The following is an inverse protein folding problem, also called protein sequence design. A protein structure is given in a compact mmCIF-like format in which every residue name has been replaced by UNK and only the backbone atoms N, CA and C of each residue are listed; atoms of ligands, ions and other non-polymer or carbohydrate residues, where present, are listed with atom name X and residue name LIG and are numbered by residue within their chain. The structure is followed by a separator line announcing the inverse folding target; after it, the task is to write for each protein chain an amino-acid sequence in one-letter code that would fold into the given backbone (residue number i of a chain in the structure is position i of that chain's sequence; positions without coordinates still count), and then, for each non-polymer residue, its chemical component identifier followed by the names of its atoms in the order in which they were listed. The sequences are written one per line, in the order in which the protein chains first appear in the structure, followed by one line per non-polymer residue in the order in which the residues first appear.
data_IF_406592352620
#
_entry.id   IF_406592352620
#
_cell.length_a   1.000
_cell.length_b   1.000
_cell.length_c   1.000
_cell.angle_alpha   90.00
_cell.angle_beta   90.00
_cell.angle_gamma   90.00
#
_symmetry.space_group_name_H-M   'P 1'
#
loop_
_entity.id
_entity.type
_entity.pdbx_description
1 polymer ?
#
# COMPACT_ATOMS: atom_id res chain seq x y z
N UNK A 1 -24.24 19.69 37.64
CA UNK A 1 -23.19 20.31 38.52
C UNK A 1 -23.56 19.96 39.98
N UNK A 2 -23.06 19.25 40.99
CA UNK A 2 -23.54 18.98 42.13
C UNK A 2 -23.22 20.44 43.14
N UNK A 3 -24.21 20.87 43.62
CA UNK A 3 -23.46 21.73 44.55
C UNK A 3 -23.17 21.77 45.68
N UNK A 4 -22.82 20.84 46.27
CA UNK A 4 -21.88 20.49 47.27
C UNK A 4 -20.45 20.22 47.03
N UNK A 5 -20.21 19.78 45.92
CA UNK A 5 -19.07 19.47 45.50
C UNK A 5 -17.94 19.97 44.09
N UNK A 6 -18.84 21.04 43.69
CA UNK A 6 -18.60 21.56 42.32
C UNK A 6 -18.53 20.52 41.36
N UNK A 7 -18.23 19.16 40.93
CA UNK A 7 -18.54 18.26 40.06
C UNK A 7 -19.43 18.22 39.30
N UNK A 8 -19.14 18.84 38.00
CA UNK A 8 -20.23 17.56 36.51
C UNK A 8 -20.02 16.09 36.41
N UNK A 9 -21.23 16.09 36.15
CA UNK A 9 -21.61 14.84 35.52
C UNK A 9 -21.53 14.85 34.17
N UNK A 10 -21.49 14.20 32.65
CA UNK A 10 -22.04 14.25 31.42
C UNK A 10 -22.00 12.90 30.96
N UNK A 11 -23.64 12.07 30.32
CA UNK A 11 -23.83 11.16 30.15
C UNK A 11 -23.73 11.05 28.75
N UNK A 12 -23.33 10.43 27.69
CA UNK A 12 -23.08 10.33 26.23
C UNK A 12 -23.65 8.65 25.60
N UNK A 13 -24.53 8.72 25.20
CA UNK A 13 -24.61 7.33 24.66
C UNK A 13 -23.96 7.28 22.88
N UNK A 14 -23.11 6.35 22.90
CA UNK A 14 -22.76 5.78 21.48
C UNK A 14 -23.36 4.91 21.02
N UNK A 15 -23.91 4.81 19.75
CA UNK A 15 -24.60 3.41 19.66
C UNK A 15 -23.35 2.69 18.31
N UNK A 16 -23.24 1.52 19.20
CA UNK A 16 -22.01 1.09 18.08
C UNK A 16 -22.25 0.33 16.63
N UNK A 17 -23.22 0.77 16.55
CA UNK A 17 -24.14 0.48 14.89
C UNK A 17 -23.19 1.00 14.09
N UNK A 18 -22.40 2.20 14.43
CA UNK A 18 -21.10 2.68 12.86
C UNK A 18 -20.05 2.18 13.80
N UNK A 19 -19.91 0.90 14.10
CA UNK A 19 -17.96 0.47 14.21
C UNK A 19 -18.07 0.04 12.98
N UNK A 20 -16.23 0.18 12.59
CA UNK A 20 -15.65 -0.34 11.71
C UNK A 20 -15.19 -1.76 12.18
N UNK A 21 -14.75 -2.42 11.12
CA UNK A 21 -14.58 -4.05 11.08
C UNK A 21 -13.46 -3.96 12.32
N UNK A 22 -12.55 -3.48 12.83
CA UNK A 22 -12.01 -2.83 14.20
C UNK A 22 -13.19 -3.16 15.50
N UNK A 23 -14.00 -2.50 15.24
CA UNK A 23 -14.83 -2.12 16.41
C UNK A 23 -14.38 -0.97 16.85
N UNK A 24 -14.18 -0.12 16.34
CA UNK A 24 -13.72 1.70 16.78
C UNK A 24 -14.91 2.22 15.70
N UNK A 25 -15.28 3.59 15.80
CA UNK A 25 -15.48 4.28 15.05
C UNK A 25 -15.66 5.57 14.94
N UNK A 26 -15.53 6.65 14.32
CA UNK A 26 -15.23 7.72 13.91
C UNK A 26 -15.84 8.68 15.28
N UNK A 27 -16.96 8.41 15.75
CA UNK A 27 -17.51 9.03 17.30
C UNK A 27 -16.76 8.43 18.21
N UNK A 28 -16.10 7.58 18.18
CA UNK A 28 -15.35 6.92 19.03
C UNK A 28 -14.50 7.92 19.68
N UNK A 29 -13.55 7.88 18.17
CA UNK A 29 -12.62 8.65 18.34
C UNK A 29 -12.32 10.01 18.64
N UNK A 30 -13.53 10.85 18.15
CA UNK A 30 -13.61 11.68 18.18
C UNK A 30 -14.42 11.83 20.26
N UNK A 31 -15.40 11.26 20.50
CA UNK A 31 -15.09 11.29 22.00
C UNK A 31 -13.66 11.04 22.69
N UNK A 32 -12.78 9.65 22.81
CA UNK A 32 -11.64 9.86 23.18
C UNK A 32 -10.72 11.07 23.10
N UNK A 33 -10.78 11.81 21.64
CA UNK A 33 -10.34 12.79 22.04
C UNK A 33 -10.65 14.19 22.50
N UNK A 34 -12.05 14.01 22.87
CA UNK A 34 -12.63 14.97 23.70
C UNK A 34 -12.40 14.99 25.10
N UNK A 35 -12.42 13.96 25.32
CA UNK A 35 -12.22 13.38 26.83
C UNK A 35 -10.90 13.66 27.02
N UNK A 36 -9.93 13.18 26.25
CA UNK A 36 -8.65 13.77 26.96
C UNK A 36 -8.30 15.37 26.58
N UNK A 37 -8.67 15.66 26.27
CA UNK A 37 -8.23 17.32 25.94
C UNK A 37 -9.08 17.93 27.28
N UNK A 38 -10.64 17.47 27.57
CA UNK A 38 -11.70 17.65 28.59
C UNK A 38 -10.11 17.63 29.82
N UNK A 39 -9.88 16.62 30.14
CA UNK A 39 -9.17 16.09 31.43
C UNK A 39 -7.27 16.85 31.54
N UNK A 40 -7.05 17.04 30.36
CA UNK A 40 -5.90 17.90 30.83
C UNK A 40 -6.12 19.39 30.99
N UNK A 41 -7.37 20.07 30.15
CA UNK A 41 -7.72 21.10 30.83
C UNK A 41 -7.92 21.17 32.64
N UNK A 42 -8.32 20.13 32.69
CA UNK A 42 -8.86 19.82 34.11
C UNK A 42 -8.14 19.10 35.48
N UNK A 43 -6.75 19.01 34.95
CA UNK A 43 -5.53 18.64 35.86
C UNK A 43 -5.97 17.18 35.80
N UNK A 44 -6.54 16.10 35.24
CA UNK A 44 -6.97 14.60 35.07
C UNK A 44 -5.52 14.13 35.23
N UNK A 45 -5.41 12.78 35.43
CA UNK A 45 -4.29 11.85 35.36
C UNK A 45 -5.15 10.92 34.01
N UNK A 46 -4.96 11.01 33.01
CA UNK A 46 -4.94 9.60 32.08
C UNK A 46 -4.78 8.52 32.39
N UNK A 47 -3.79 8.38 33.12
CA UNK A 47 -3.11 6.97 33.56
C UNK A 47 -4.02 6.01 34.52
N UNK A 48 -4.80 6.93 35.54
CA UNK A 48 -5.22 6.79 36.62
C UNK A 48 -7.01 6.32 36.14
N UNK A 49 -7.48 7.50 35.32
CA UNK A 49 -8.82 6.92 35.27
C UNK A 49 -8.98 7.47 33.35
N UNK A 50 -9.43 6.16 32.83
CA UNK A 50 -10.34 5.91 31.48
C UNK A 50 -10.79 7.06 31.09
N UNK A 51 -10.85 8.16 31.33
CA UNK A 51 -11.93 9.10 30.97
C UNK A 51 -12.68 9.67 32.38
N UNK A 52 -13.94 10.40 32.29
CA UNK A 52 -14.41 10.72 33.57
C UNK A 52 -15.54 9.42 34.07
N UNK A 53 -14.74 8.88 35.41
CA UNK A 53 -15.13 7.69 35.70
C UNK A 53 -16.72 7.51 36.77
N UNK A 54 -17.09 6.57 36.30
CA UNK A 54 -18.24 6.52 37.61
C UNK A 54 -17.72 6.90 39.06
N UNK A 55 -18.13 7.31 39.72
CA UNK A 55 -17.94 7.82 41.15
C UNK A 55 -17.74 6.70 41.88
N UNK A 56 -15.86 6.90 42.21
CA UNK A 56 -14.85 5.62 43.12
C UNK A 56 -15.39 5.21 44.50
N UNK A 57 -16.07 5.67 44.85
CA UNK A 57 -16.83 5.65 46.10
C UNK A 57 -17.84 4.77 46.12
N UNK A 58 -19.07 4.37 45.25
CA UNK A 58 -20.12 3.20 45.07
C UNK A 58 -19.56 1.73 44.47
N UNK A 59 -19.96 1.09 46.04
CA UNK A 59 -19.53 -0.55 45.65
C UNK A 59 -21.12 -1.69 45.97
N UNK A 60 -22.56 -0.67 46.07
CA UNK A 60 -23.34 -1.39 46.53
C UNK A 60 -24.54 -1.66 44.80
N UNK A 61 -25.40 -2.70 44.99
CA UNK A 61 -25.68 -3.33 43.74
C UNK A 61 -26.79 -2.83 43.76
N UNK A 62 -27.53 -1.48 44.70
CA UNK A 62 -28.64 -1.39 43.90
C UNK A 62 -29.14 0.02 43.06
N UNK A 63 -30.18 -0.78 42.09
CA UNK A 63 -30.48 -0.25 40.59
C UNK A 63 -31.34 1.70 41.33
N UNK A 64 -31.53 1.47 42.32
CA UNK A 64 -32.23 2.87 42.94
C UNK A 64 -31.51 4.20 43.39
N UNK A 65 -29.85 3.66 43.30
CA UNK A 65 -29.10 4.58 43.79
C UNK A 65 -28.50 5.90 42.65
N UNK A 66 -29.08 5.41 41.18
CA UNK A 66 -28.90 6.80 40.24
C UNK A 66 -30.44 7.30 40.66
N UNK A 67 -30.43 8.70 41.47
CA UNK A 67 -31.77 9.85 41.10
C UNK A 67 -31.22 9.98 40.11
N UNK A 68 -31.68 9.78 38.50
CA UNK A 68 -32.04 10.50 37.53
C UNK A 68 -32.03 12.15 37.45
N UNK A 69 -30.99 12.55 37.83
CA UNK A 69 -31.66 14.32 37.32
C UNK A 69 -32.18 14.51 35.87
N UNK A 70 -32.74 15.33 36.32
CA UNK A 70 -34.09 15.57 35.05
C UNK A 70 -32.66 15.81 33.55
N UNK A 71 -32.99 14.85 32.47
CA UNK A 71 -32.31 15.28 31.63
C UNK A 71 -31.73 16.80 30.99
N UNK A 72 -30.82 16.97 31.15
CA UNK A 72 -30.57 18.59 30.47
C UNK A 72 -31.01 18.51 28.75
N UNK A 73 -32.32 19.79 28.90
CA UNK A 73 -32.76 19.42 27.69
C UNK A 73 -31.63 20.16 26.15
N UNK A 74 -30.42 20.52 26.83
CA UNK A 74 -29.55 20.54 25.91
C UNK A 74 -28.80 19.75 25.44
N UNK A 75 -28.77 19.51 24.43
CA UNK A 75 -27.87 18.35 23.11
C UNK A 75 -26.55 19.53 23.06
N UNK A 76 -25.81 19.06 23.26
CA UNK A 76 -24.17 19.71 22.84
C UNK A 76 -23.72 19.09 21.29
N UNK A 77 -23.28 19.16 20.72
CA UNK A 77 -22.69 18.68 19.96
C UNK A 77 -20.99 18.50 20.41
N UNK A 78 -20.49 17.25 20.63
CA UNK A 78 -19.27 17.03 20.66
C UNK A 78 -18.01 17.89 20.50
N UNK A 79 -18.17 17.93 19.16
CA UNK A 79 -17.47 18.43 18.05
C UNK A 79 -17.32 20.26 18.21
N UNK A 80 -17.97 20.43 19.06
CA UNK A 80 -18.43 22.11 19.43
C UNK A 80 -17.66 22.09 20.82
N UNK A 81 -18.21 20.97 21.45
CA UNK A 81 -17.77 21.33 22.72
C UNK A 81 -15.84 21.02 22.87
N UNK A 82 -15.31 19.95 22.26
CA UNK A 82 -13.89 20.12 22.08
C UNK A 82 -13.34 21.07 21.59
N UNK A 83 -13.81 21.98 20.53
CA UNK A 83 -13.26 23.91 20.35
C UNK A 83 -13.01 24.32 21.21
N UNK A 84 -14.33 24.48 22.34
CA UNK A 84 -14.14 25.48 23.32
C UNK A 84 -13.26 25.07 24.16
N UNK A 85 -13.34 23.68 24.45
CA UNK A 85 -12.60 23.32 24.96
C UNK A 85 -10.83 23.47 25.39
N UNK A 86 -10.58 23.44 23.62
CA UNK A 86 -9.05 23.87 23.25
C UNK A 86 -9.03 25.31 23.08
N UNK A 87 -10.05 26.09 22.91
CA UNK A 87 -10.09 27.58 22.74
C UNK A 87 -9.46 28.20 24.60
N UNK A 88 -10.13 27.20 25.19
CA UNK A 88 -10.24 27.96 26.69
C UNK A 88 -8.76 27.24 27.51
N UNK A 89 -8.02 26.02 26.97
CA UNK A 89 -6.72 25.90 27.14
C UNK A 89 -5.20 25.98 26.50
N UNK A 90 -5.74 27.00 25.15
CA UNK A 90 -4.82 27.65 24.50
C UNK A 90 -4.28 26.87 23.84
N UNK A 91 -4.80 26.00 23.33
CA UNK A 91 -4.40 24.90 22.58
C UNK A 91 -4.57 24.55 21.12
N UNK A 92 -3.56 24.82 19.83
CA UNK A 92 -3.79 25.17 18.93
C UNK A 92 -4.82 24.18 17.96
N UNK A 93 -6.14 24.55 17.93
CA UNK A 93 -7.08 24.16 16.52
C UNK A 93 -6.51 23.18 15.77
N UNK A 94 -6.99 22.08 15.58
CA UNK A 94 -6.94 20.90 14.69
C UNK A 94 -7.30 21.75 12.95
N UNK A 95 -6.35 22.45 12.31
CA UNK A 95 -6.79 23.52 11.19
C UNK A 95 -5.88 22.30 10.26
N UNK A 96 -7.30 21.05 9.47
CA UNK A 96 -6.91 20.34 8.22
C UNK A 96 -6.26 21.72 7.28
N UNK A 97 -5.07 21.25 7.42
CA UNK A 97 -4.40 21.68 5.83
C UNK A 97 -5.50 21.97 5.21
N UNK A 98 -4.99 23.37 4.31
CA UNK A 98 -5.99 23.89 3.46
C UNK A 98 -6.66 22.76 2.01
N UNK A 99 -7.19 22.70 1.80
CA UNK A 99 -7.89 21.07 0.94
C UNK A 99 -7.45 22.16 -0.30
N UNK A 100 -6.73 21.43 -1.32
CA UNK A 100 -6.25 22.14 -2.37
C UNK A 100 -7.35 21.96 -3.42
N UNK A 101 -8.34 23.31 -3.46
CA UNK A 101 -9.20 23.70 -4.19
C UNK A 101 -8.76 24.09 -5.79
N UNK A 102 -9.12 23.41 -6.61
CA UNK A 102 -8.89 23.64 -8.35
C UNK A 102 -10.27 24.28 -8.83
N UNK A 103 -9.79 25.60 -9.83
CA UNK A 103 -10.94 26.45 -10.28
C UNK A 103 -11.72 25.91 -11.05
N UNK A 104 -11.31 24.81 -11.94
CA UNK A 104 -12.03 23.81 -13.08
C UNK A 104 -11.43 22.68 -12.72
N UNK A 105 -12.29 21.69 -13.61
CA UNK A 105 -11.75 19.85 -13.91
C UNK A 105 -10.42 19.83 -14.77
N UNK A 106 -10.51 20.78 -15.99
CA UNK A 106 -9.09 20.73 -16.25
C UNK A 106 -7.93 21.12 -15.90
N UNK A 107 -8.33 22.12 -14.46
CA UNK A 107 -6.51 22.44 -14.12
C UNK A 107 -6.10 20.95 -13.05
N UNK A 108 -7.59 20.33 -12.70
CA UNK A 108 -7.10 19.18 -11.62
C UNK A 108 -6.58 17.61 -13.10
N UNK A 109 -7.32 17.80 -14.00
CA UNK A 109 -6.64 17.05 -14.38
C UNK A 109 -5.32 16.85 -14.73
N UNK A 110 -4.75 18.58 -15.32
CA UNK A 110 -3.09 19.00 -15.68
C UNK A 110 -2.37 18.77 -14.46
N UNK A 111 -3.14 19.09 -13.26
CA UNK A 111 -2.34 19.07 -11.64
C UNK A 111 -2.28 17.67 -11.49
N UNK A 112 -3.11 17.13 -11.95
CA UNK A 112 -2.65 15.26 -11.94
C UNK A 112 -1.99 14.64 -13.11
N UNK A 113 -1.65 15.41 -13.79
CA UNK A 113 -0.64 14.66 -15.07
C UNK A 113 0.65 15.12 -14.54
N UNK A 114 1.16 16.49 -14.18
CA UNK A 114 1.94 16.67 -13.49
C UNK A 114 2.87 16.32 -12.68
N UNK A 115 1.87 15.97 -11.63
CA UNK A 115 2.21 15.08 -10.17
C UNK A 115 2.89 13.64 -10.69
N UNK A 116 2.03 13.28 -11.67
CA UNK A 116 2.45 11.35 -12.22
C UNK A 116 3.62 11.72 -12.74
N UNK A 117 4.44 12.51 -13.51
CA UNK A 117 5.23 12.65 -14.99
C UNK A 117 6.60 13.49 -13.44
N UNK A 118 6.16 14.04 -12.48
CA UNK A 118 7.10 14.68 -11.67
C UNK A 118 7.38 13.05 -10.43
N UNK A 119 6.72 11.83 -10.38
CA UNK A 119 6.69 10.57 -9.84
C UNK A 119 7.32 9.87 -10.62
N UNK A 120 7.22 9.82 -11.85
CA UNK A 120 8.35 9.40 -12.48
C UNK A 120 9.26 9.41 -12.79
N UNK A 121 9.09 11.05 -13.09
CA UNK A 121 10.95 11.37 -13.00
C UNK A 121 11.87 11.26 -11.63
N UNK A 122 11.17 11.72 -10.38
CA UNK A 122 11.46 11.11 -9.17
C UNK A 122 12.08 9.53 -9.24
N UNK A 123 11.33 9.04 -9.71
CA UNK A 123 11.18 7.54 -9.86
C UNK A 123 12.35 6.62 -10.27
N UNK A 124 12.27 7.22 -11.64
CA UNK A 124 13.82 7.14 -12.41
C UNK A 124 15.33 7.81 -11.82
N UNK A 125 15.30 8.90 -11.37
CA UNK A 125 16.18 9.07 -10.86
C UNK A 125 16.45 8.71 -9.37
N UNK A 126 15.43 8.27 -8.95
CA UNK A 126 16.10 6.95 -7.38
C UNK A 126 16.55 6.04 -7.87
N UNK A 127 15.99 5.16 -9.15
CA UNK A 127 16.56 3.78 -9.84
C UNK A 127 18.02 4.17 -10.31
N UNK A 128 18.48 5.44 -10.51
CA UNK A 128 19.45 5.49 -11.76
C UNK A 128 20.34 5.91 -10.42
N UNK A 129 20.28 6.45 -9.20
CA UNK A 129 21.08 6.95 -8.03
C UNK A 129 21.17 5.56 -7.50
N UNK A 130 19.98 4.87 -7.07
CA UNK A 130 20.48 3.18 -6.49
C UNK A 130 21.25 2.35 -7.31
N UNK A 131 21.03 2.28 -8.54
CA UNK A 131 21.99 1.67 -9.72
C UNK A 131 23.42 2.00 -10.11
N UNK A 132 23.54 3.51 -9.43
CA UNK A 132 25.13 3.66 -9.24
C UNK A 132 25.64 3.74 -8.00
N UNK A 133 24.54 3.68 -6.71
CA UNK A 133 25.30 3.55 -5.47
C UNK A 133 25.21 2.16 -4.55
N UNK A 134 24.27 1.43 -5.53
CA UNK A 134 24.18 0.05 -4.45
C UNK A 134 25.17 -0.88 -4.24
N UNK A 135 26.59 -0.94 -5.51
CA UNK A 135 27.20 -1.80 -5.89
C UNK A 135 28.75 -1.93 -4.69
N UNK A 136 29.03 -0.48 -5.01
CA UNK A 136 30.64 -0.37 -4.45
C UNK A 136 30.26 0.44 -2.91
N UNK A 137 29.36 1.18 -2.89
CA UNK A 137 29.61 1.60 -1.76
C UNK A 137 29.07 1.21 -0.01
N UNK A 138 28.47 0.10 0.02
CA UNK A 138 28.37 -0.38 0.86
C UNK A 138 29.51 -1.07 1.82
N UNK A 139 30.95 -1.06 0.94
CA UNK A 139 32.07 -1.72 1.92
C UNK A 139 32.67 -0.07 2.18
N UNK A 140 32.15 0.92 1.75
CA UNK A 140 33.03 2.44 2.23
C UNK A 140 31.91 2.98 3.48
N UNK A 141 30.66 2.19 3.94
CA UNK A 141 30.04 3.03 5.10
C UNK A 141 30.08 2.52 6.44
N UNK A 142 30.84 3.63 7.29
CA UNK A 142 31.21 2.94 8.45
C UNK A 142 30.48 2.62 9.54
N UNK A 143 29.20 2.86 8.71
CA UNK A 143 27.69 2.18 10.00
C UNK A 143 27.44 0.64 9.72
N UNK A 144 28.24 0.52 8.54
CA UNK A 144 27.88 -1.43 8.63
C UNK A 144 28.58 -2.07 8.74
N UNK A 145 28.45 -2.95 10.02
CA UNK A 145 29.49 -4.26 10.64
C UNK A 145 29.45 -5.27 9.96
N UNK A 146 30.17 -5.66 9.13
CA UNK A 146 30.57 -6.95 8.24
C UNK A 146 29.27 -6.74 6.82
N UNK A 147 29.19 -5.66 6.35
CA UNK A 147 27.69 -5.55 5.57
C UNK A 147 26.88 -5.44 6.02
N UNK A 148 26.61 -5.47 7.39
CA UNK A 148 24.95 -5.41 7.69
C UNK A 148 24.69 -4.01 8.64
N UNK A 149 24.09 -3.59 8.24
CA UNK A 149 23.11 -2.23 9.18
C UNK A 149 22.86 -2.89 10.26
N UNK A 150 23.65 -3.08 11.48
CA UNK A 150 22.84 -3.54 12.87
C UNK A 150 22.04 -2.24 13.76
N UNK A 151 20.88 -2.49 14.12
CA UNK A 151 20.30 -1.82 14.50
C UNK A 151 20.18 -2.35 16.30
N UNK A 152 20.18 -0.73 16.74
CA UNK A 152 20.58 -0.92 18.71
C UNK A 152 19.06 -0.83 18.84
N UNK A 153 18.63 -1.77 20.28
CA UNK A 153 17.04 -1.21 20.82
C UNK A 153 18.00 -0.10 21.90
N UNK A 154 18.86 -0.80 22.51
CA UNK A 154 19.89 0.13 23.54
C UNK A 154 21.37 0.39 23.36
N UNK A 155 21.94 0.72 23.84
CA UNK A 155 23.54 1.01 23.61
C UNK A 155 23.90 -0.55 24.39
N UNK A 156 24.91 -1.24 23.02
CA UNK A 156 25.12 -2.69 23.26
C UNK A 156 23.88 -3.49 23.07
N UNK A 157 22.86 -3.27 22.88
CA UNK A 157 22.07 -4.60 23.14
C UNK A 157 21.40 -4.17 21.09
N UNK A 158 21.37 -5.08 20.27
CA UNK A 158 21.26 -5.71 18.96
C UNK A 158 19.44 -6.03 18.94
N UNK A 159 18.69 -5.57 17.99
CA UNK A 159 17.30 -5.33 17.62
C UNK A 159 17.73 -7.04 16.56
N UNK A 160 18.31 -8.31 16.92
CA UNK A 160 18.42 -9.20 16.20
C UNK A 160 17.84 -9.55 15.21
N UNK A 161 16.54 -10.00 15.32
CA UNK A 161 15.43 -10.46 14.45
C UNK A 161 15.05 -9.09 13.24
N UNK A 162 14.95 -7.87 14.02
CA UNK A 162 14.81 -6.65 12.85
C UNK A 162 15.98 -6.40 11.92
N UNK A 163 17.06 -6.43 12.67
CA UNK A 163 18.20 -6.47 11.72
C UNK A 163 18.27 -7.54 10.43
N UNK A 164 18.19 -8.94 10.94
CA UNK A 164 18.48 -9.71 9.82
C UNK A 164 16.94 -9.96 8.69
N UNK A 165 15.93 -9.14 9.36
CA UNK A 165 14.76 -9.38 8.32
C UNK A 165 15.11 -7.84 7.24
N UNK A 166 15.32 -6.88 7.83
CA UNK A 166 16.15 -5.59 7.02
C UNK A 166 16.66 -6.07 5.73
N UNK A 167 18.07 -6.68 6.21
CA UNK A 167 18.98 -7.49 5.67
C UNK A 167 18.80 -7.88 4.62
N UNK A 168 17.77 -9.50 5.07
CA UNK A 168 17.25 -10.28 4.04
C UNK A 168 16.37 -9.24 3.05
N UNK A 169 15.79 -8.25 3.42
CA UNK A 169 14.80 -7.27 2.46
C UNK A 169 15.94 -6.54 1.38
N UNK A 170 17.00 -6.06 2.05
CA UNK A 170 18.04 -4.91 0.80
C UNK A 170 18.22 -6.29 -0.25
N UNK A 171 18.84 -7.57 0.56
CA UNK A 171 19.38 -8.46 -0.55
C UNK A 171 17.79 -9.27 -1.53
N UNK A 172 17.04 -9.23 -0.98
CA UNK A 172 16.12 -9.59 -1.89
C UNK A 172 15.83 -8.40 -3.16
N UNK A 173 15.87 -7.12 -3.03
CA UNK A 173 15.56 -5.97 -3.30
C UNK A 173 16.90 -5.90 -4.52
N UNK A 174 18.07 -6.49 -3.99
CA UNK A 174 19.28 -6.60 -5.23
C UNK A 174 18.93 -7.24 -5.70
N UNK A 175 18.95 -8.84 -5.32
CA UNK A 175 18.95 -10.18 -6.62
C UNK A 175 18.05 -9.68 -7.64
N UNK A 176 16.36 -9.00 -7.14
CA UNK A 176 15.34 -8.66 -7.78
C UNK A 176 16.27 -7.79 -8.77
N UNK A 177 16.92 -6.63 -8.93
CA UNK A 177 17.42 -5.46 -9.48
C UNK A 177 18.20 -6.13 -10.58
N UNK A 178 19.17 -6.81 -10.06
CA UNK A 178 20.09 -7.75 -10.90
C UNK A 178 19.27 -9.14 -11.48
N UNK A 179 18.09 -8.85 -11.82
CA UNK A 179 17.80 -9.91 -12.42
C UNK A 179 17.87 -11.42 -12.31
N UNK A 180 18.53 -11.69 -10.95
CA UNK A 180 18.71 -13.18 -10.69
C UNK A 180 17.65 -13.56 -9.92
N UNK A 181 17.44 -15.26 -9.88
CA UNK A 181 16.20 -15.88 -8.99
C UNK A 181 16.09 -16.01 -7.86
N UNK A 182 15.18 -15.09 -6.81
CA UNK A 182 14.41 -14.77 -5.69
C UNK A 182 14.24 -16.26 -4.88
N UNK A 183 15.17 -16.93 -4.55
CA UNK A 183 15.41 -17.97 -4.25
C UNK A 183 15.13 -18.11 -2.41
N UNK A 184 14.17 -18.97 -1.91
CA UNK A 184 14.26 -18.66 -0.46
C UNK A 184 15.00 -19.19 0.38
N UNK A 185 16.12 -19.67 -0.53
CA UNK A 185 17.46 -20.43 0.12
C UNK A 185 18.56 -18.92 0.35
N UNK A 186 18.50 -18.34 -0.88
CA UNK A 186 19.52 -16.76 -1.01
C UNK A 186 18.70 -16.33 0.62
N UNK A 187 17.36 -16.06 0.15
CA UNK A 187 16.70 -15.12 1.73
C UNK A 187 17.30 -15.72 2.96
N UNK A 188 16.77 -16.46 3.10
CA UNK A 188 17.64 -17.44 4.18
C UNK A 188 18.79 -17.03 4.65
N UNK A 189 19.91 -17.37 3.89
CA UNK A 189 21.70 -17.10 3.86
C UNK A 189 21.40 -15.83 4.37
N UNK A 190 20.83 -15.09 4.06
CA UNK A 190 21.08 -13.46 4.19
C UNK A 190 20.25 -12.77 5.38
N UNK A 191 19.13 -13.91 6.01
CA UNK A 191 18.83 -13.70 6.95
C UNK A 191 19.82 -14.27 8.48
N UNK A 192 20.07 -15.51 7.98
CA UNK A 192 20.93 -16.35 8.99
C UNK A 192 22.67 -14.97 9.48
N UNK A 193 23.12 -14.57 7.92
CA UNK A 193 24.00 -14.01 7.94
C UNK A 193 24.08 -12.94 9.30
N UNK A 194 23.13 -12.08 8.61
CA UNK A 194 22.38 -10.78 9.63
C UNK A 194 22.12 -11.25 10.76
N UNK A 195 21.97 -11.95 11.26
CA UNK A 195 21.47 -12.31 12.53
C UNK A 195 22.58 -12.73 13.42
N UNK A 196 23.12 -13.48 12.75
CA UNK A 196 24.93 -13.81 13.40
C UNK A 196 25.77 -12.39 13.45
N UNK A 197 25.90 -11.55 12.79
CA UNK A 197 26.46 -10.50 13.04
C UNK A 197 25.53 -8.89 13.82
N UNK A 198 24.89 -9.40 14.24
CA UNK A 198 23.76 -8.71 14.99
C UNK A 198 24.43 -9.19 16.89
N UNK A 199 23.94 -10.25 16.92
CA UNK A 199 24.02 -11.15 17.97
C UNK A 199 25.47 -10.98 18.36
N UNK A 200 27.17 -11.31 17.69
CA UNK A 200 28.40 -11.48 17.61
C UNK A 200 28.35 -9.85 18.16
N UNK A 201 27.88 -8.56 18.07
CA UNK A 201 28.22 -7.15 18.29
C UNK A 201 27.35 -6.61 19.32
N UNK A 202 25.65 -7.21 19.46
CA UNK A 202 24.89 -6.56 19.96
C UNK A 202 24.06 -7.89 21.34
N UNK A 203 24.36 -9.16 21.42
CA UNK A 203 24.31 -10.09 21.87
C UNK A 203 24.19 -9.51 23.53
N UNK A 204 24.74 -8.51 23.89
CA UNK A 204 24.95 -8.21 25.86
C UNK A 204 24.69 -9.47 26.61
N UNK A 205 25.63 -10.39 26.47
CA UNK A 205 25.31 -11.45 27.13
C UNK A 205 24.19 -12.82 26.86
N UNK A 206 23.25 -12.47 26.36
CA UNK A 206 21.98 -13.04 25.68
C UNK A 206 22.31 -13.87 25.24
N UNK A 207 21.99 -15.48 25.43
CA UNK A 207 22.23 -16.77 24.70
C UNK A 207 21.73 -16.65 23.20
N UNK A 208 22.43 -17.11 21.99
CA UNK A 208 21.95 -17.16 21.03
C UNK A 208 20.55 -17.56 20.73
N UNK A 209 18.94 -16.86 21.29
CA UNK A 209 17.85 -17.14 20.91
C UNK A 209 18.01 -18.20 19.55
N UNK A 210 17.82 -19.61 19.72
CA UNK A 210 17.98 -20.59 18.94
C UNK A 210 17.41 -19.93 16.78
N UNK A 211 18.36 -19.90 16.22
CA UNK A 211 17.56 -18.85 14.86
C UNK A 211 16.16 -19.85 14.61
N UNK A 212 15.03 -19.24 14.25
CA UNK A 212 14.11 -19.74 14.15
C UNK A 212 13.49 -21.23 13.64
N UNK A 213 13.06 -22.35 13.54
CA UNK A 213 13.00 -23.48 13.15
C UNK A 213 12.65 -23.20 11.94
N UNK A 214 13.29 -24.50 11.25
CA UNK A 214 13.92 -24.11 9.29
C UNK A 214 12.15 -23.99 8.74
N UNK A 215 10.80 -24.35 9.74
CA UNK A 215 9.59 -24.15 8.79
C UNK A 215 9.47 -22.21 9.07
N UNK A 216 9.83 -22.09 9.85
CA UNK A 216 9.65 -20.06 10.56
C UNK A 216 10.59 -19.59 9.14
N UNK A 217 11.95 -20.04 9.22
CA UNK A 217 12.60 -19.11 8.34
C UNK A 217 11.89 -19.25 6.69
N UNK A 218 12.10 -20.41 6.14
CA UNK A 218 11.02 -20.39 4.83
C UNK A 218 10.10 -19.65 4.84
N UNK A 219 9.39 -19.60 6.23
CA UNK A 219 8.03 -18.81 5.91
C UNK A 219 8.24 -17.68 6.27
N UNK A 220 9.25 -16.75 6.37
CA UNK A 220 10.01 -15.44 6.55
C UNK A 220 10.33 -15.20 5.26
N UNK A 221 11.00 -16.02 4.70
CA UNK A 221 11.85 -15.68 3.26
C UNK A 221 10.29 -15.89 1.95
N UNK A 222 9.33 -16.72 2.33
CA UNK A 222 8.14 -16.20 1.62
C UNK A 222 7.75 -14.96 1.70
N UNK A 223 7.45 -14.68 3.06
CA UNK A 223 7.13 -13.01 3.53
C UNK A 223 7.77 -11.99 2.20
N UNK A 224 9.37 -12.19 3.02
CA UNK A 224 10.21 -11.57 2.34
C UNK A 224 10.38 -11.34 0.71
N UNK A 225 10.01 -12.54 0.03
CA UNK A 225 9.69 -12.37 -1.82
C UNK A 225 8.22 -11.83 -2.06
N UNK A 226 7.69 -12.12 -1.50
CA UNK A 226 6.30 -11.65 -1.20
C UNK A 226 6.48 -9.71 -1.02
N UNK A 227 6.60 -9.04 -0.33
CA UNK A 227 7.35 -8.04 -0.32
C UNK A 227 8.15 -7.05 -1.41
N UNK A 228 9.11 -7.82 -1.58
CA UNK A 228 10.03 -7.39 -3.30
C UNK A 228 9.41 -8.17 -3.96
N UNK A 229 8.39 -8.66 -4.38
CA UNK A 229 7.91 -9.20 -5.71
C UNK A 229 6.59 -7.87 -5.70
N UNK A 230 5.86 -8.03 -4.70
CA UNK A 230 4.35 -7.29 -4.76
C UNK A 230 4.11 -5.71 -4.58
N UNK A 231 4.95 -5.30 -3.79
CA UNK A 231 5.29 -3.98 -3.87
C UNK A 231 4.58 -3.15 -3.03
N UNK A 232 3.91 -3.90 -1.42
CA UNK A 232 3.35 -3.03 -0.29
C UNK A 232 4.58 -2.63 0.11
N UNK A 233 5.06 -1.48 -1.00
CA UNK A 233 5.77 -0.43 -0.04
C UNK A 233 4.97 0.13 1.21
N UNK A 234 4.99 -0.41 2.42
CA UNK A 234 4.96 0.01 3.31
C UNK A 234 5.68 1.74 3.06
N UNK A 235 4.88 2.63 3.25
CA UNK A 235 5.41 4.02 2.71
C UNK A 235 6.50 4.08 3.71
N UNK A 236 7.76 4.23 2.52
CA UNK A 236 9.16 4.86 2.98
C UNK A 236 8.69 5.83 4.56
N UNK A 237 9.15 4.96 5.33
CA UNK A 237 9.33 5.81 7.02
C UNK A 237 10.11 6.91 6.24
N UNK A 238 9.72 8.60 6.51
CA UNK A 238 10.85 9.82 5.97
C UNK A 238 10.86 10.49 4.59
N UNK A 239 9.85 10.33 3.88
CA UNK A 239 9.77 11.57 3.40
C UNK A 239 8.69 12.77 3.15
N UNK A 240 8.25 13.85 4.00
CA UNK A 240 7.04 14.39 3.74
C UNK A 240 5.97 14.29 2.35
N UNK A 241 4.80 14.07 2.91
CA UNK A 241 3.79 13.62 2.15
C UNK A 241 3.66 14.50 0.91
N UNK A 242 4.09 14.25 -0.37
CA UNK A 242 3.91 15.13 -1.62
C UNK A 242 2.54 13.73 -1.97
N UNK A 243 1.66 14.85 -2.15
CA UNK A 243 0.96 14.90 -3.63
C UNK A 243 0.25 13.31 -4.24
N UNK A 244 -0.62 12.80 -3.30
CA UNK A 244 -1.52 11.56 -3.36
C UNK A 244 -3.36 12.19 -3.54
N UNK A 245 -2.83 11.77 -4.54
CA UNK A 245 -4.79 12.59 -5.14
C UNK A 245 -6.05 11.88 -4.48
N UNK A 246 -6.82 13.44 -3.80
CA UNK A 246 -7.52 12.80 -2.58
C UNK A 246 -8.68 12.07 -3.01
N UNK A 247 -9.66 11.51 -2.21
CA UNK A 247 -10.98 10.96 -2.57
C UNK A 247 -11.58 11.69 -3.37
N UNK A 248 -12.03 12.97 -2.89
CA UNK A 248 -12.70 13.68 -3.57
C UNK A 248 -12.30 13.62 -5.22
N UNK A 249 -10.55 14.09 -5.49
CA UNK A 249 -10.36 14.13 -6.31
C UNK A 249 -10.65 12.74 -7.83
N UNK A 250 -10.36 12.10 -6.73
CA UNK A 250 -10.31 10.59 -7.93
C UNK A 250 -12.18 10.14 -7.84
N UNK A 251 -12.61 10.95 -7.34
CA UNK A 251 -14.16 10.98 -7.59
C UNK A 251 -15.06 11.46 -8.57
N UNK A 252 -14.26 12.67 -8.60
CA UNK A 252 -14.59 14.26 -9.92
C UNK A 252 -13.66 13.37 -11.34
N UNK A 253 -12.36 12.82 -10.89
CA UNK A 253 -11.92 12.30 -12.22
C UNK A 253 -12.14 11.28 -12.77
N UNK A 254 -13.34 10.10 -12.13
CA UNK A 254 -14.19 8.92 -12.36
C UNK A 254 -14.84 9.67 -12.80
N UNK A 255 -15.69 10.50 -12.27
CA UNK A 255 -17.24 11.52 -13.22
C UNK A 255 -17.21 11.72 -14.24
N UNK A 256 -16.08 12.39 -14.32
CA UNK A 256 -15.37 12.98 -15.61
C UNK A 256 -15.10 12.15 -16.39
N UNK A 257 -14.28 11.20 -16.37
CA UNK A 257 -13.97 9.88 -17.02
C UNK A 257 -15.51 8.80 -17.91
N UNK A 258 -16.56 9.43 -16.89
CA UNK A 258 -17.49 8.60 -17.24
C UNK A 258 -18.40 10.01 -17.95
N UNK A 259 -18.83 11.06 -18.02
CA UNK A 259 -18.89 11.88 -18.70
C UNK A 259 -18.79 11.85 -19.87
N UNK A 260 -17.45 11.89 -20.26
CA UNK A 260 -16.75 11.78 -21.71
C UNK A 260 -16.82 10.20 -22.25
N UNK A 261 -16.83 9.42 -21.34
CA UNK A 261 -17.26 8.42 -22.26
C UNK A 261 -18.60 7.83 -22.78
N UNK A 262 -19.50 8.73 -21.86
CA UNK A 262 -21.31 8.47 -22.24
C UNK A 262 -21.43 9.41 -23.39
N UNK A 263 -20.50 10.89 -23.80
CA UNK A 263 -20.64 12.04 -24.57
C UNK A 263 -19.82 10.97 -26.06
N UNK A 264 -18.81 10.27 -25.61
CA UNK A 264 -18.47 9.40 -26.58
C UNK A 264 -19.06 8.59 -27.44
N UNK A 265 -19.98 7.85 -26.73
CA UNK A 265 -20.77 6.54 -26.85
C UNK A 265 -21.99 7.31 -27.82
N UNK A 266 -22.54 8.73 -26.99
CA UNK A 266 -23.41 9.28 -28.08
C UNK A 266 -22.98 9.96 -29.08
N UNK A 267 -21.62 10.45 -29.75
CA UNK A 267 -21.62 10.80 -30.84
C UNK A 267 -21.02 9.24 -31.72
N UNK A 268 -20.73 8.53 -31.55
CA UNK A 268 -21.29 7.16 -32.05
C UNK A 268 -22.58 6.68 -32.98
N UNK A 269 -23.43 6.89 -31.96
CA UNK A 269 -24.91 6.55 -32.16
C UNK A 269 -25.89 7.75 -33.11
N UNK A 270 -25.37 9.28 -32.61
CA UNK A 270 -25.78 10.03 -33.14
C UNK A 270 -25.08 10.93 -34.83
N UNK A 271 -24.07 10.56 -34.89
CA UNK A 271 -23.15 10.86 -35.95
C UNK A 271 -22.29 10.13 -36.24
N UNK A 272 -22.42 8.93 -36.77
CA UNK A 272 -21.90 7.83 -37.00
C UNK A 272 -20.50 8.21 -37.79
N UNK A 273 -20.64 8.95 -39.12
CA UNK A 273 -19.87 9.56 -39.95
C UNK A 273 -18.98 11.15 -39.62
N UNK A 274 -19.68 11.64 -38.67
CA UNK A 274 -19.04 12.64 -38.38
C UNK A 274 -17.45 12.65 -38.30
N UNK A 275 -16.38 13.12 -38.05
CA UNK A 275 -15.13 13.80 -37.96
C UNK A 275 -14.95 13.11 -36.97
N UNK A 276 -15.12 12.61 -35.68
CA UNK A 276 -14.52 12.32 -34.73
C UNK A 276 -14.74 10.84 -34.61
N UNK A 277 -15.73 10.69 -35.52
CA UNK A 277 -15.93 8.85 -35.56
C UNK A 277 -15.18 8.60 -36.85
N UNK A 278 -15.29 8.97 -37.52
CA UNK A 278 -14.37 8.54 -38.87
C UNK A 278 -12.32 8.84 -38.43
N UNK A 279 -11.94 9.70 -37.89
CA UNK A 279 -10.76 9.82 -37.24
C UNK A 279 -10.25 8.69 -36.24
N UNK A 280 -11.16 8.40 -35.07
CA UNK A 280 -11.01 7.19 -34.79
C UNK A 280 -11.62 5.91 -34.79
N UNK A 281 -12.59 5.64 -35.88
CA UNK A 281 -12.08 4.64 -36.75
C UNK A 281 -10.95 4.44 -37.83
N UNK A 282 -10.36 5.59 -38.26
CA UNK A 282 -8.89 5.36 -38.61
C UNK A 282 -7.74 4.73 -37.93
N UNK A 283 -8.08 5.43 -36.83
CA UNK A 283 -6.77 4.32 -35.75
C UNK A 283 -7.20 3.48 -34.96
N UNK A 284 -8.28 2.60 -35.39
CA UNK A 284 -8.85 1.53 -34.90
C UNK A 284 -8.68 0.39 -36.32
N UNK A 285 -8.58 1.03 -37.43
CA UNK A 285 -8.05 0.10 -38.76
C UNK A 285 -6.72 0.16 -38.40
N UNK A 286 -5.88 1.16 -38.28
CA UNK A 286 -4.50 1.29 -38.22
C UNK A 286 -4.04 0.04 -36.95
N UNK A 287 -4.72 0.51 -35.70
CA UNK A 287 -4.61 -0.72 -34.34
C UNK A 287 -4.50 -2.04 -35.06
N UNK A 288 -5.98 -2.21 -35.77
CA UNK A 288 -6.33 -3.86 -36.55
C UNK A 288 -5.21 -3.90 -37.41
N UNK A 289 -4.62 -2.93 -38.34
CA UNK A 289 -3.86 -3.59 -39.26
C UNK A 289 -2.41 -3.62 -38.83
N UNK A 290 -2.03 -3.39 -37.85
CA UNK A 290 -0.76 -3.51 -37.20
C UNK A 290 -1.05 -5.00 -36.26
N UNK A 291 -2.22 -5.48 -35.75
CA UNK A 291 -2.42 -6.49 -34.80
C UNK A 291 -2.34 -7.60 -36.03
N UNK A 292 -3.11 -7.72 -37.52
CA UNK A 292 -3.01 -8.58 -37.84
C UNK A 292 -1.44 -8.62 -38.82
N UNK A 293 -0.66 -7.68 -38.88
CA UNK A 293 0.48 -7.70 -39.31
C UNK A 293 1.64 -8.59 -38.21
N UNK A 294 1.48 -8.19 -36.83
CA UNK A 294 1.44 -8.91 -35.49
C UNK A 294 1.66 -10.29 -35.69
N UNK A 295 0.30 -10.45 -35.83
CA UNK A 295 -0.30 -12.13 -36.13
C UNK A 295 0.40 -13.32 -37.04
N UNK A 296 0.33 -12.26 -38.00
CA UNK A 296 0.85 -13.28 -39.28
C UNK A 296 2.31 -13.44 -38.95
N UNK A 297 3.35 -12.27 -38.20
CA UNK A 297 4.72 -12.54 -37.99
C UNK A 297 4.49 -13.62 -36.85
N UNK A 298 4.17 -13.69 -35.61
CA UNK A 298 3.55 -14.79 -34.60
C UNK A 298 3.76 -16.48 -35.47
N UNK A 299 2.48 -16.64 -36.59
CA UNK A 299 2.48 -17.63 -36.99
C UNK A 299 3.22 -17.85 -37.92
N UNK A 300 4.05 -17.26 -38.65
CA UNK A 300 5.54 -17.23 -39.02
C UNK A 300 6.90 -17.93 -37.97
N UNK A 301 6.69 -17.43 -37.33
CA UNK A 301 7.62 -17.97 -36.26
C UNK A 301 7.25 -19.36 -35.20
N UNK A 302 6.03 -19.75 -35.39
CA UNK A 302 5.14 -20.53 -34.70
C UNK A 302 5.37 -22.07 -36.06
N UNK A 303 5.46 -21.94 -37.29
CA UNK A 303 5.67 -22.57 -38.61
C UNK A 303 7.31 -22.91 -38.60
N UNK A 304 8.19 -22.12 -38.44
CA UNK A 304 9.34 -22.61 -38.62
C UNK A 304 9.58 -23.44 -37.39
N UNK A 305 9.32 -23.04 -35.94
CA UNK A 305 9.55 -23.44 -35.26
C UNK A 305 9.22 -25.32 -35.13
N UNK A 306 7.68 -25.27 -35.37
CA UNK A 306 7.04 -26.42 -35.93
C UNK A 306 7.73 -27.07 -36.50
N UNK A 307 8.45 -26.68 -38.00
CA UNK A 307 9.14 -27.53 -38.73
C UNK A 307 9.86 -28.10 -38.38
N UNK A 308 11.14 -27.17 -37.33
CA UNK A 308 12.67 -27.30 -36.71
C UNK A 308 12.09 -28.88 -36.06
N UNK A 309 10.94 -28.72 -34.95
CA UNK A 309 11.06 -29.65 -34.28
C UNK A 309 10.74 -31.45 -35.02
N UNK A 310 9.94 -30.66 -35.64
CA UNK A 310 9.41 -32.42 -36.74
C UNK A 310 10.52 -32.57 -37.46
N UNK A 311 11.35 -32.72 -37.83
CA UNK A 311 12.47 -32.49 -38.96
C UNK A 311 13.60 -33.05 -37.39
N UNK A 312 13.39 -32.79 -36.56
CA UNK A 312 14.45 -33.18 -35.03
C UNK A 312 13.97 -34.83 -34.44
N UNK A 313 12.50 -34.65 -34.66
CA UNK A 313 11.79 -35.57 -33.50
C UNK A 313 10.90 -36.76 -34.58
N UNK A 314 10.71 -36.44 -35.47
CA UNK A 314 9.80 -37.17 -36.92
C UNK A 314 8.39 -37.09 -36.51
N UNK A 315 7.98 -35.92 -35.36
CA UNK A 315 6.74 -35.91 -34.71
C UNK A 315 6.21 -34.33 -34.56
N UNK A 316 5.52 -33.88 -35.26
CA UNK A 316 4.42 -32.89 -35.39
C UNK A 316 4.45 -32.17 -33.86
N UNK A 317 4.88 -31.08 -33.06
CA UNK A 317 4.81 -30.41 -31.74
C UNK A 317 3.71 -30.27 -31.17
N UNK A 318 3.64 -30.59 -29.79
CA UNK A 318 2.28 -30.08 -29.23
C UNK A 318 2.79 -28.17 -29.30
N UNK A 319 1.21 -27.74 -29.06
CA UNK A 319 1.33 -25.89 -28.87
C UNK A 319 2.00 -25.46 -27.34
N UNK A 320 2.10 -26.65 -26.07
CA UNK A 320 2.63 -26.87 -25.22
C UNK A 320 4.55 -25.97 -25.60
N UNK A 321 4.54 -26.74 -26.44
CA UNK A 321 6.19 -27.00 -26.69
C UNK A 321 6.39 -26.03 -27.44
N UNK A 322 5.84 -25.23 -28.12
CA UNK A 322 5.64 -24.29 -29.13
C UNK A 322 5.78 -22.86 -28.29
N UNK A 323 4.71 -23.27 -27.31
CA UNK A 323 4.29 -21.83 -26.59
C UNK A 323 5.59 -21.74 -25.38
N UNK A 324 6.17 -22.83 -25.17
CA UNK A 324 7.17 -22.36 -24.31
C UNK A 324 8.52 -21.83 -24.85
N UNK A 325 8.57 -22.36 -26.32
CA UNK A 325 10.32 -21.69 -26.90
C UNK A 325 9.56 -20.71 -27.53
N UNK A 326 8.30 -20.00 -27.42
CA UNK A 326 8.87 -18.74 -28.26
C UNK A 326 7.84 -17.75 -27.65
N UNK A 327 8.01 -18.29 -26.29
CA UNK A 327 6.82 -17.51 -25.12
C UNK A 327 5.83 -17.28 -25.34
N UNK A 328 4.89 -17.64 -25.94
CA UNK A 328 3.28 -17.26 -25.92
C UNK A 328 2.76 -18.37 -25.42
N UNK A 329 1.53 -17.94 -25.23
CA UNK A 329 0.43 -19.35 -24.60
C UNK A 329 -0.28 -20.03 -25.32
N UNK A 330 0.32 -20.92 -24.67
CA UNK A 330 -0.86 -22.56 -25.22
C UNK A 330 -1.73 -22.13 -26.13
N UNK A 331 -2.47 -21.70 -26.20
CA UNK A 331 -3.43 -21.18 -26.88
C UNK A 331 -3.89 -21.02 -28.15
N UNK A 332 -2.24 -19.31 -27.60
CA UNK A 332 -2.36 -18.82 -29.10
C UNK A 332 -1.20 -19.58 -30.31
N UNK A 333 -0.31 -20.52 -29.30
CA UNK A 333 0.31 -21.34 -30.44
C UNK A 333 -1.01 -22.49 -30.69
N UNK A 334 -1.66 -22.52 -30.26
CA UNK A 334 -2.96 -23.75 -30.75
C UNK A 334 -3.72 -23.27 -31.81
N UNK A 335 -4.01 -22.23 -31.80
CA UNK A 335 -4.79 -21.19 -32.80
C UNK A 335 -3.49 -21.38 -34.21
N UNK A 336 -2.63 -20.77 -33.81
CA UNK A 336 -1.43 -20.89 -35.06
C UNK A 336 -1.31 -22.32 -35.17
N UNK A 337 -0.97 -23.16 -34.88
CA UNK A 337 -0.94 -24.43 -35.63
C UNK A 337 -2.09 -25.03 -36.16
N UNK A 338 -3.47 -24.49 -35.33
CA UNK A 338 -4.26 -25.29 -36.04
C UNK A 338 -4.85 -24.30 -37.59
N UNK A 339 -4.65 -23.06 -37.60
CA UNK A 339 -4.56 -22.57 -38.90
C UNK A 339 -3.64 -22.73 -40.05
N UNK A 340 -2.38 -23.28 -39.35
CA UNK A 340 -1.34 -23.45 -40.44
C UNK A 340 -1.55 -25.15 -40.88
N UNK A 341 -2.31 -25.64 -40.61
CA UNK A 341 -2.36 -27.07 -40.62
C UNK A 341 -4.60 -26.85 -41.62
N UNK A 342 -4.70 -26.19 -41.43
CA UNK A 342 -6.07 -25.66 -42.21
C UNK A 342 -5.98 -25.36 -43.42
N UNK A 343 -4.16 -24.25 -43.21
CA UNK A 343 -3.30 -24.27 -44.61
C UNK A 343 -2.33 -24.51 -45.60
N UNK A 344 -2.78 -26.05 -44.84
CA UNK A 344 -1.90 -27.23 -45.77
C UNK A 344 -0.34 -26.67 -45.61
N UNK A 345 0.28 -25.80 -44.87
CA UNK A 345 1.71 -25.90 -44.04
C UNK A 345 2.14 -26.73 -43.15
N UNK A 346 1.45 -27.69 -42.69
CA UNK A 346 1.83 -28.93 -41.41
C UNK A 346 0.87 -29.46 -41.36
#
# INVERSE_FOLDING_TARGET
MNPISGKGQFIWLIDPVYADASGKSSQMKLLAATTYALGELLGHDPHFAHGFSRNPFYTGKSPSAYRWYRQHNRVMRLGDLIRKVRDLAGTDQYEAAPRQQFKSGRELINAVKTRREEAQAFKALAQDVDAEVSAGLDQYDPELIDGVRVLWITEGTAARDETAFRHALKTGHRLRTAGQRLTDAAIIDAYEHAYNVAQTHGGAGRPAELPPPMRDRQTMARRVRGYVTQSKSTAAIGSSALGKATSSERKALATMGRRGGQKASQRWKTDPHGEYAQTERKKFQAANALRQSRGKGTRGRVLATAMDILTQTGKLPSGRTVGQELGITRQQANRHLKALREAGLI
#
